data_IF_829633267392
#
_entry.id   IF_829633267392
#
_cell.length_a   1.000
_cell.length_b   1.000
_cell.length_c   1.000
_cell.angle_alpha   90.00
_cell.angle_beta   90.00
_cell.angle_gamma   90.00
#
_symmetry.space_group_name_H-M   'P 1'
#
loop_
_entity.id
_entity.type
_entity.pdbx_description
1 polymer ?
#
# COMPACT_ATOMS: atom_id res chain seq x y z
N UNK A 1 -15.11 1.71 14.51
CA UNK A 1 -14.00 1.93 13.33
C UNK A 1 -14.13 1.05 12.21
N UNK A 2 -15.26 1.15 11.45
CA UNK A 2 -14.90 0.60 10.02
C UNK A 2 -14.48 1.19 9.09
N UNK A 3 -12.85 1.22 9.10
CA UNK A 3 -11.96 2.21 7.42
C UNK A 3 -11.82 1.02 7.18
N UNK A 4 -11.48 1.17 5.93
CA UNK A 4 -10.62 0.05 5.42
C UNK A 4 -9.48 0.81 4.89
N UNK A 5 -8.31 0.09 4.07
CA UNK A 5 -7.15 1.03 3.51
C UNK A 5 -6.61 -0.15 2.08
N UNK A 6 -6.60 0.64 1.37
CA UNK A 6 -6.42 -0.01 0.29
C UNK A 6 -4.92 0.19 -0.04
N UNK A 7 -4.71 -0.88 -0.83
CA UNK A 7 -2.97 -1.58 -0.71
C UNK A 7 -2.61 -1.93 -2.34
N UNK A 8 -2.19 -0.94 -3.43
CA UNK A 8 -1.74 -1.71 -4.97
C UNK A 8 -0.55 -1.22 -4.96
N UNK A 9 0.19 -2.76 -4.91
CA UNK A 9 1.77 -2.54 -5.33
C UNK A 9 1.52 -2.62 -7.39
N UNK A 10 1.78 -1.59 -7.99
CA UNK A 10 1.97 -1.50 -9.04
C UNK A 10 3.33 -1.71 -9.73
N UNK A 11 3.44 -2.33 -10.82
CA UNK A 11 4.99 -2.86 -11.68
C UNK A 11 5.23 -2.70 -12.88
N UNK A 12 5.76 -1.74 -13.02
CA UNK A 12 6.41 -0.90 -14.59
C UNK A 12 7.58 -1.26 -14.50
N UNK A 13 8.24 -1.56 -15.87
CA UNK A 13 9.49 -1.87 -16.34
C UNK A 13 10.30 -1.32 -16.03
N UNK A 14 10.71 0.12 -15.55
CA UNK A 14 11.79 0.80 -15.03
C UNK A 14 11.09 1.23 -13.39
N UNK A 15 10.25 0.94 -12.40
CA UNK A 15 9.67 1.55 -11.24
C UNK A 15 8.38 0.77 -11.11
N UNK A 16 8.37 0.67 -9.30
CA UNK A 16 7.65 0.13 -9.15
C UNK A 16 6.74 0.95 -7.91
N UNK A 17 5.07 1.04 -7.89
CA UNK A 17 4.67 2.34 -6.98
C UNK A 17 4.12 1.27 -6.20
N UNK A 18 3.84 2.25 -4.66
CA UNK A 18 2.74 1.42 -3.77
C UNK A 18 2.28 3.31 -3.40
N UNK A 19 0.99 2.06 -3.94
CA UNK A 19 -0.64 3.17 -3.30
C UNK A 19 -1.40 2.79 -2.54
N UNK A 20 -1.57 3.44 -1.67
CA UNK A 20 -2.42 3.54 -0.49
C UNK A 20 -3.50 4.46 -0.25
N UNK A 21 -4.48 3.98 -0.19
CA UNK A 21 -5.75 4.55 0.16
C UNK A 21 -6.10 4.52 1.85
N UNK A 22 -6.58 5.79 2.28
CA UNK A 22 -6.98 5.98 3.64
C UNK A 22 -8.54 6.15 3.51
N UNK A 23 -8.98 5.49 3.60
CA UNK A 23 -10.64 5.75 3.15
C UNK A 23 -11.50 6.82 4.20
N UNK A 24 -10.69 7.00 5.53
CA UNK A 24 -11.28 7.98 6.36
C UNK A 24 -10.89 9.32 5.82
N UNK A 25 -10.70 10.06 5.08
CA UNK A 25 -10.14 11.07 4.38
C UNK A 25 -9.72 10.76 2.95
N UNK A 26 -9.80 9.76 2.30
CA UNK A 26 -9.94 9.67 0.90
C UNK A 26 -8.34 10.04 0.19
N UNK A 27 -7.86 10.31 1.41
CA UNK A 27 -5.94 10.95 0.74
C UNK A 27 -5.66 9.85 0.21
N UNK A 28 -4.75 9.80 -0.73
CA UNK A 28 -4.03 8.82 -1.67
C UNK A 28 -2.60 9.08 -1.60
N UNK A 29 -1.30 8.31 -0.64
CA UNK A 29 -0.09 7.92 -0.86
C UNK A 29 0.27 7.41 -1.85
N UNK A 30 1.16 7.97 -2.80
CA UNK A 30 1.99 7.33 -3.71
C UNK A 30 3.44 7.21 -3.28
N UNK A 31 3.88 6.14 -3.46
CA UNK A 31 5.61 5.77 -3.06
C UNK A 31 6.21 4.96 -3.96
N UNK A 32 7.30 5.96 -4.69
CA UNK A 32 8.08 5.00 -6.14
C UNK A 32 9.38 4.53 -5.67
N UNK A 33 9.59 3.21 -6.23
CA UNK A 33 10.70 2.54 -5.40
C UNK A 33 11.65 2.35 -6.80
N UNK A 34 12.83 2.56 -6.62
CA UNK A 34 13.60 1.29 -7.60
C UNK A 34 14.14 0.28 -7.83
N UNK A 35 13.78 -0.86 -7.03
CA UNK A 35 13.58 -2.47 -7.10
C UNK A 35 12.47 -3.01 -6.48
N UNK A 36 11.92 -4.30 -6.95
CA UNK A 36 10.98 -5.04 -6.02
C UNK A 36 11.13 -5.62 -4.72
N UNK A 37 12.47 -5.53 -4.31
CA UNK A 37 13.03 -6.15 -3.01
C UNK A 37 12.57 -4.76 -2.18
N UNK A 38 13.08 -3.62 -2.15
CA UNK A 38 12.19 -2.64 -1.84
C UNK A 38 10.97 -2.18 -1.32
N UNK A 39 10.37 -2.11 -2.76
CA UNK A 39 8.63 -2.31 -2.89
C UNK A 39 7.79 -2.64 -2.00
N UNK A 40 8.19 -4.47 -1.63
CA UNK A 40 7.65 -5.55 -0.79
C UNK A 40 8.10 -5.48 0.67
N UNK A 41 9.04 -5.27 0.76
CA UNK A 41 9.99 -5.11 2.14
C UNK A 41 8.77 -3.79 2.88
N UNK A 42 8.84 -2.84 2.36
CA UNK A 42 8.09 -1.63 2.82
C UNK A 42 6.42 -2.08 2.81
N UNK A 43 5.63 -2.63 1.29
CA UNK A 43 4.53 -3.06 1.65
C UNK A 43 4.09 -3.84 2.76
N UNK A 44 5.10 -4.63 3.23
CA UNK A 44 5.07 -5.75 4.74
C UNK A 44 4.64 -4.87 5.76
N UNK A 45 6.00 -4.04 6.32
CA UNK A 45 5.76 -2.92 7.08
C UNK A 45 4.65 -1.86 7.16
N UNK A 46 4.30 -1.36 6.32
CA UNK A 46 2.85 -0.60 6.11
C UNK A 46 1.24 -1.53 6.41
N UNK A 47 1.69 -3.06 6.11
CA UNK A 47 0.04 -3.82 6.51
C UNK A 47 0.27 -4.32 7.66
N UNK A 48 1.49 -4.61 8.30
CA UNK A 48 1.77 -4.52 10.40
C UNK A 48 1.29 -3.76 10.72
N UNK A 49 1.80 -1.73 10.44
CA UNK A 49 1.77 -1.06 11.25
C UNK A 49 0.22 -0.54 10.94
N UNK A 50 -0.57 -0.68 9.75
CA UNK A 50 -2.16 -0.57 10.12
C UNK A 50 -3.12 -1.67 10.20
N UNK A 51 -2.48 -2.71 10.13
CA UNK A 51 -3.31 -4.04 11.06
C UNK A 51 -3.62 -3.74 12.43
N UNK A 52 -1.96 -3.08 12.85
CA UNK A 52 -1.80 -3.17 14.17
C UNK A 52 -2.35 -1.89 15.17
N UNK A 53 -2.62 -0.94 14.06
CA UNK A 53 -3.80 0.06 14.17
C UNK A 53 -4.95 -0.52 14.62
N UNK A 54 -5.73 -1.75 13.79
CA UNK A 54 -6.91 -1.68 13.54
C UNK A 54 -7.66 -1.84 12.40
N UNK A 55 -6.94 -1.07 11.60
CA UNK A 55 -7.44 -1.15 9.90
C UNK A 55 -7.29 -2.27 9.40
N UNK A 56 -8.12 -2.11 8.39
CA UNK A 56 -8.21 -3.22 7.20
C UNK A 56 -7.49 -3.35 6.45
N UNK A 57 -6.46 -3.83 6.48
CA UNK A 57 -5.86 -3.69 4.99
C UNK A 57 -6.42 -4.78 3.69
N UNK A 58 -6.93 -4.32 2.67
CA UNK A 58 -6.74 -4.58 1.59
C UNK A 58 -6.37 -4.98 0.66
N UNK A 59 -5.34 -5.76 -0.23
CA UNK A 59 -4.66 -6.39 -0.86
C UNK A 59 -5.67 -5.79 -2.51
N UNK A 60 -5.30 -5.21 -3.77
CA UNK A 60 -5.66 -4.87 -4.51
C UNK A 60 -4.73 -6.13 -5.82
N UNK A 61 -5.25 -6.85 -6.77
CA UNK A 61 -3.80 -6.90 -7.61
C UNK A 61 -3.82 -5.95 -8.77
N UNK A 62 -2.72 -6.16 -9.32
CA UNK A 62 -2.48 -5.30 -10.04
C UNK A 62 -3.08 -5.16 -11.57
N UNK A 63 -4.20 -5.03 -12.41
CA UNK A 63 -3.83 -4.57 -13.58
C UNK A 63 -3.40 -3.57 -13.67
#
# INVERSE_FOLDING_TARGET
NNSNSILKNVNNQNFHYLHILLDYNHNLLFIKFKTLKSINFIETKIKNLFEGKGFKVIETAAE
#
